data_IF_616966145639
#
_entry.id   IF_616966145639
#
_cell.length_a   1.000
_cell.length_b   1.000
_cell.length_c   1.000
_cell.angle_alpha   90.00
_cell.angle_beta   90.00
_cell.angle_gamma   90.00
#
_symmetry.space_group_name_H-M   'P 1'
#
loop_
_entity.id
_entity.type
_entity.pdbx_description
1 polymer ?
#
# COMPACT_ATOMS: atom_id res chain seq x y z
N UNK A 1 -13.00 21.92 12.85
CA UNK A 1 -11.55 20.82 12.51
C UNK A 1 -12.15 19.42 12.99
N UNK A 2 -12.41 18.74 12.21
CA UNK A 2 -12.56 17.20 12.39
C UNK A 2 -11.28 16.43 12.32
N UNK A 3 -11.10 16.16 13.49
CA UNK A 3 -10.46 15.43 13.41
C UNK A 3 -10.08 14.26 13.14
N UNK A 4 -10.24 13.83 12.02
CA UNK A 4 -11.49 12.69 11.16
C UNK A 4 -9.88 11.83 11.75
N UNK A 5 -9.36 10.44 12.62
CA UNK A 5 -8.71 9.78 12.76
C UNK A 5 -8.80 8.89 11.07
N UNK A 6 -7.16 9.12 10.63
CA UNK A 6 -6.67 8.65 9.33
C UNK A 6 -7.18 7.48 9.35
N UNK A 7 -8.63 7.01 8.34
CA UNK A 7 -8.42 5.40 8.12
C UNK A 7 -8.39 4.86 6.89
N UNK A 8 -7.58 4.02 7.08
CA UNK A 8 -7.00 3.64 6.33
C UNK A 8 -7.98 2.70 5.27
N UNK A 9 -8.61 3.55 4.02
CA UNK A 9 -9.64 2.88 3.47
C UNK A 9 -8.83 2.32 1.77
N UNK A 10 -9.80 1.15 1.32
CA UNK A 10 -9.04 0.89 -0.04
C UNK A 10 -8.51 2.06 -1.02
N UNK A 11 -9.57 2.95 -1.35
CA UNK A 11 -9.66 4.06 -2.15
C UNK A 11 -8.33 4.84 -1.56
N UNK A 12 -8.10 5.19 -0.37
CA UNK A 12 -6.69 5.82 0.19
C UNK A 12 -5.43 4.81 -0.22
N UNK A 13 -4.99 3.71 -0.44
CA UNK A 13 -4.47 2.82 -0.41
C UNK A 13 -4.23 2.82 -2.06
N UNK A 14 -5.35 2.68 -2.90
CA UNK A 14 -4.98 3.14 -4.44
C UNK A 14 -4.56 4.25 -4.96
N UNK A 15 -4.70 5.15 -3.96
CA UNK A 15 -4.30 6.47 -4.07
C UNK A 15 -2.91 6.87 -3.68
N UNK A 16 -2.01 5.68 -2.71
CA UNK A 16 -0.58 5.90 -2.20
C UNK A 16 -0.34 4.67 -2.98
N UNK A 17 -0.60 3.80 -3.81
CA UNK A 17 -0.01 3.12 -4.37
C UNK A 17 0.41 4.13 -5.88
N UNK A 18 -1.02 4.00 -6.34
CA UNK A 18 -0.77 5.80 -7.80
C UNK A 18 0.35 6.52 -7.53
N UNK A 19 0.43 7.00 -6.38
CA UNK A 19 1.59 8.13 -5.93
C UNK A 19 2.67 7.31 -6.18
N UNK A 20 2.80 6.07 -5.56
CA UNK A 20 4.20 5.58 -5.18
C UNK A 20 5.01 5.22 -6.55
N UNK A 21 4.11 4.57 -7.25
CA UNK A 21 4.61 3.85 -8.93
C UNK A 21 4.89 5.21 -9.57
N UNK A 22 3.85 6.06 -9.86
CA UNK A 22 4.09 7.80 -10.10
C UNK A 22 5.21 8.39 -9.70
N UNK A 23 5.72 8.42 -8.51
CA UNK A 23 7.14 9.17 -7.89
C UNK A 23 8.39 8.21 -8.44
N UNK A 24 8.37 6.84 -8.15
CA UNK A 24 9.52 6.16 -9.02
C UNK A 24 9.24 6.23 -10.15
N UNK A 25 9.63 7.58 -11.00
CA UNK A 25 10.34 7.64 -11.98
C UNK A 25 11.19 7.49 -13.32
N UNK A 26 11.69 6.40 -12.30
CA UNK A 26 12.39 5.88 -13.25
C UNK A 26 11.36 4.66 -14.23
N UNK A 27 10.48 4.25 -14.12
CA UNK A 27 8.78 3.62 -15.09
C UNK A 27 8.69 4.12 -15.98
N UNK A 28 8.84 3.82 -17.04
CA UNK A 28 7.93 3.94 -18.07
C UNK A 28 6.44 3.94 -17.82
N UNK A 29 5.96 5.14 -17.64
CA UNK A 29 4.94 5.33 -16.88
C UNK A 29 3.94 5.29 -18.24
N UNK A 30 3.94 4.63 -19.25
CA UNK A 30 3.43 4.04 -20.19
C UNK A 30 2.15 2.57 -19.75
N UNK A 31 2.68 2.24 -18.99
CA UNK A 31 1.86 1.13 -18.08
C UNK A 31 0.91 1.23 -16.90
N UNK A 32 0.69 2.49 -16.37
CA UNK A 32 -0.05 3.06 -15.89
C UNK A 32 -1.79 2.92 -16.85
N UNK A 33 -2.05 1.97 -17.51
CA UNK A 33 -3.09 1.68 -17.78
C UNK A 33 -4.03 2.24 -17.65
N UNK A 34 -5.48 2.41 -17.93
CA UNK A 34 -6.63 2.64 -17.30
C UNK A 34 -7.40 1.54 -17.06
N UNK A 35 -6.74 0.77 -16.28
CA UNK A 35 -6.85 -0.34 -15.64
C UNK A 35 -7.95 0.06 -14.37
N UNK A 36 -9.27 -0.21 -14.32
CA UNK A 36 -10.11 -0.01 -13.01
C UNK A 36 -9.14 -0.92 -11.72
N UNK A 37 -8.92 0.15 -11.02
CA UNK A 37 -8.34 0.04 -9.73
C UNK A 37 -8.87 -0.62 -8.74
N UNK A 38 -9.25 -2.14 -8.23
CA UNK A 38 -10.03 -2.19 -7.48
C UNK A 38 -9.18 -3.18 -6.51
N UNK A 39 -10.29 -4.04 -5.76
CA UNK A 39 -9.55 -4.76 -4.94
C UNK A 39 -9.10 -5.77 -5.25
N UNK A 40 -9.63 -6.40 -6.53
CA UNK A 40 -9.59 -7.66 -7.89
C UNK A 40 -8.33 -7.46 -8.67
N UNK A 41 -7.55 -6.03 -8.77
CA UNK A 41 -6.54 -5.61 -9.50
C UNK A 41 -5.17 -6.34 -9.38
N UNK A 42 -4.74 -7.02 -9.78
CA UNK A 42 -3.36 -7.66 -9.87
C UNK A 42 -1.96 -6.60 -9.45
N UNK A 43 -1.67 -6.63 -8.19
CA UNK A 43 -0.13 -5.85 -8.27
C UNK A 43 1.02 -5.60 -9.48
N UNK A 44 1.01 -6.87 -9.83
CA UNK A 44 2.28 -6.96 -11.32
C UNK A 44 1.52 -6.32 -11.98
N UNK A 45 0.12 -6.29 -12.31
CA UNK A 45 -0.39 -5.52 -13.48
C UNK A 45 -0.63 -3.77 -13.40
N UNK A 46 -0.11 -3.45 -11.90
CA UNK A 46 0.16 -1.64 -11.90
C UNK A 46 1.22 -1.79 -11.65
N UNK A 47 1.90 -2.55 -11.75
CA UNK A 47 3.80 -2.50 -12.04
C UNK A 47 3.92 -2.50 -10.29
N UNK A 48 3.42 -2.31 -9.54
CA UNK A 48 3.97 -2.13 -8.10
C UNK A 48 4.84 -3.65 -8.09
N UNK A 49 6.17 -3.39 -6.91
CA UNK A 49 7.19 -4.10 -6.77
C UNK A 49 7.25 -4.12 -5.30
N UNK A 50 8.18 -4.93 -4.88
CA UNK A 50 8.51 -4.87 -3.53
C UNK A 50 9.66 -3.64 -3.01
N UNK A 51 10.06 -2.78 -3.95
CA UNK A 51 10.69 -1.64 -3.40
C UNK A 51 9.47 -0.76 -3.37
N UNK A 52 8.30 -0.47 -4.12
CA UNK A 52 7.25 0.03 -3.74
C UNK A 52 6.50 0.24 -2.75
N UNK A 53 6.39 -1.02 -2.16
CA UNK A 53 5.87 -1.67 -1.10
C UNK A 53 6.85 -1.08 -0.05
N UNK A 54 8.48 -1.25 -0.04
CA UNK A 54 8.88 -0.49 1.40
C UNK A 54 8.69 1.29 1.15
N UNK A 55 8.78 1.67 0.60
CA UNK A 55 8.35 2.80 0.41
C UNK A 55 6.58 3.87 0.62
N UNK A 56 5.85 2.03 0.66
CA UNK A 56 4.71 2.42 0.63
C UNK A 56 4.24 2.64 2.35
N UNK A 57 4.99 1.45 3.08
CA UNK A 57 5.18 1.36 4.57
C UNK A 57 5.47 2.21 5.36
N UNK A 58 6.91 2.61 4.90
CA UNK A 58 7.34 4.56 5.06
C UNK A 58 6.45 5.54 5.29
N UNK A 59 5.41 5.53 4.38
CA UNK A 59 4.35 6.36 3.87
C UNK A 59 3.58 6.07 4.99
N UNK A 60 3.33 5.17 5.30
CA UNK A 60 2.17 4.88 6.09
C UNK A 60 3.05 5.00 7.73
N UNK A 61 3.55 4.81 8.01
CA UNK A 61 4.50 4.90 9.57
C UNK A 61 4.05 6.47 9.38
N UNK A 62 4.70 7.35 8.58
CA UNK A 62 4.98 8.90 8.75
C UNK A 62 3.61 9.20 9.17
N UNK A 63 2.35 8.72 7.93
CA UNK A 63 0.92 9.23 8.08
C UNK A 63 0.46 8.98 9.20
N UNK A 64 0.35 7.74 9.76
CA UNK A 64 -0.10 7.23 10.98
C UNK A 64 0.67 7.10 12.32
N UNK A 65 1.79 8.15 12.08
CA UNK A 65 2.56 8.53 13.27
C UNK A 65 2.35 6.99 14.02
N UNK A 66 3.29 5.72 13.04
CA UNK A 66 3.36 4.23 13.82
C UNK A 66 4.61 4.00 13.26
N UNK A 67 4.67 3.10 13.85
CA UNK A 67 5.99 1.75 13.52
C UNK A 67 5.76 0.62 12.94
N UNK A 68 5.46 -0.37 11.93
CA UNK A 68 5.33 -1.50 11.40
C UNK A 68 6.57 -1.95 11.17
N UNK A 69 6.58 -2.79 12.36
CA UNK A 69 7.56 -3.77 12.18
C UNK A 69 7.31 -4.83 10.96
N UNK A 70 7.76 -4.36 9.78
CA UNK A 70 7.54 -5.28 8.89
C UNK A 70 8.73 -6.15 8.74
N UNK A 71 8.61 -7.48 9.09
CA UNK A 71 9.41 -8.60 9.08
C UNK A 71 9.47 -9.31 7.73
N UNK A 72 10.82 -9.25 6.61
CA UNK A 72 10.74 -9.70 5.39
C UNK A 72 10.45 -11.24 5.49
N UNK A 73 9.54 -12.35 6.51
CA UNK A 73 9.20 -13.45 6.76
C UNK A 73 7.97 -13.15 6.52
N UNK A 74 7.44 -11.91 7.08
CA UNK A 74 5.66 -11.98 6.78
C UNK A 74 5.02 -11.97 4.97
N UNK A 75 3.84 -12.49 4.91
CA UNK A 75 3.35 -13.00 3.68
C UNK A 75 3.14 -11.83 2.76
N UNK A 76 3.71 -11.10 2.97
CA UNK A 76 3.72 -9.78 1.53
C UNK A 76 4.29 -10.49 0.69
N UNK A 77 4.70 -11.18 -0.14
CA UNK A 77 4.85 -11.74 -0.94
C UNK A 77 4.10 -13.30 -1.84
N UNK A 78 3.05 -13.29 -0.66
CA UNK A 78 1.90 -14.20 -1.10
C UNK A 78 0.91 -12.73 -1.60
N UNK A 79 0.93 -12.07 -1.71
CA UNK A 79 -0.16 -10.82 -1.80
C UNK A 79 -0.08 -11.01 -3.61
N UNK A 80 -1.03 -10.76 -4.20
CA UNK A 80 -1.47 -10.57 -5.57
C UNK A 80 -1.89 -9.61 -6.06
N UNK A 81 -3.35 -9.21 -4.89
CA UNK A 81 -3.80 -7.79 -5.38
C UNK A 81 -3.55 -6.75 -4.61
N UNK A 82 -4.33 -5.56 -4.93
CA UNK A 82 -4.74 -4.41 -4.17
C UNK A 82 -5.80 -4.76 -2.82
N UNK A 83 -6.35 -6.00 -2.96
CA UNK A 83 -7.14 -6.15 -1.78
C UNK A 83 -7.02 -6.81 -0.79
N UNK A 84 -5.79 -7.69 -1.24
CA UNK A 84 -5.06 -8.29 -0.30
C UNK A 84 -4.33 -7.40 0.69
N UNK A 85 -3.78 -6.67 -0.01
CA UNK A 85 -2.79 -5.57 0.27
C UNK A 85 -3.17 -4.55 1.29
N UNK A 86 -4.34 -4.56 1.10
CA UNK A 86 -4.74 -4.03 1.71
C UNK A 86 -5.19 -4.46 3.36
N UNK A 87 -5.60 -5.15 3.34
CA UNK A 87 -6.12 -6.26 4.63
C UNK A 87 -4.94 -6.84 5.37
N UNK A 88 -3.76 -7.13 4.24
CA UNK A 88 -2.26 -7.00 4.88
C UNK A 88 -2.04 -6.06 5.67
N UNK A 89 -2.30 -5.10 5.39
CA UNK A 89 -1.57 -3.66 5.75
C UNK A 89 -2.94 -3.31 6.93
N UNK A 90 -3.87 -3.55 7.06
CA UNK A 90 -5.01 -3.42 8.01
C UNK A 90 -4.35 -4.65 8.82
N UNK A 91 -4.07 -5.57 8.93
CA UNK A 91 -3.32 -6.48 10.14
C UNK A 91 -2.31 -5.83 10.83
N UNK A 92 -1.50 -5.18 9.98
CA UNK A 92 0.18 -4.81 10.50
C UNK A 92 -0.67 -3.37 11.72
N UNK A 93 -1.34 -2.55 10.76
CA UNK A 93 -1.84 -1.25 11.99
C UNK A 93 -2.79 -1.63 12.88
N UNK A 94 -3.76 -2.98 13.02
CA UNK A 94 -4.20 -3.43 14.15
C UNK A 94 -3.26 -4.59 15.25
N UNK A 95 -2.48 -4.88 14.73
CA UNK A 95 -1.64 -5.32 15.20
C UNK A 95 -0.60 -4.62 16.57
N UNK A 96 -0.19 -3.11 15.63
CA UNK A 96 0.82 -2.06 16.11
C UNK A 96 -0.08 -1.21 17.45
N UNK A 97 -1.71 -1.77 17.07
CA UNK A 97 -2.76 -0.67 17.82
C UNK A 97 -2.94 -1.79 19.11
N UNK A 98 -2.85 -2.81 19.37
CA UNK A 98 -2.63 -3.57 20.35
C UNK A 98 -1.54 -3.80 21.29
N UNK A 99 -0.67 -3.44 20.98
CA UNK A 99 0.63 -3.35 21.54
C UNK A 99 0.87 -1.92 22.60
#
# INVERSE_FOLDING_TARGET
>A
MTGETPRLTLDFLIGMLKQVIEQNSSRDSGKITSATWGPETLLEDTGFNSYDFVEMIFKLEDHFDIEIDYNANNNVNDVKTIGELYHEILKLLANKQAA
#
